data_IF_018098638147
#
_entry.id   IF_018098638147
#
_cell.length_a   1.000
_cell.length_b   1.000
_cell.length_c   1.000
_cell.angle_alpha   90.00
_cell.angle_beta   90.00
_cell.angle_gamma   90.00
#
_symmetry.space_group_name_H-M   'P 1'
#
loop_
_entity.id
_entity.type
_entity.pdbx_description
1 polymer ?
#
# COMPACT_ATOMS: atom_id res chain seq x y z
N UNK A 1 5.02 16.03 15.45
CA UNK A 1 4.37 16.20 16.27
C UNK A 1 3.61 14.91 16.71
N UNK A 2 2.84 14.54 17.70
CA UNK A 2 2.69 13.32 18.28
C UNK A 2 1.62 13.10 16.96
N UNK A 3 1.58 12.23 16.17
CA UNK A 3 0.52 11.55 15.60
C UNK A 3 -0.75 10.87 16.13
N UNK A 4 -1.74 12.22 16.17
CA UNK A 4 -3.03 11.52 16.15
C UNK A 4 -3.57 10.24 16.20
N UNK A 5 -3.13 9.48 16.92
CA UNK A 5 -3.37 7.77 16.80
C UNK A 5 -5.55 8.34 16.53
N UNK A 6 -6.01 7.40 15.55
CA UNK A 6 -6.87 7.15 14.86
C UNK A 6 -7.67 8.51 14.96
N UNK A 7 -7.32 9.95 15.14
CA UNK A 7 -7.83 10.97 14.74
C UNK A 7 -9.70 11.00 13.84
N UNK A 8 -8.82 10.65 12.63
CA UNK A 8 -9.92 10.40 11.59
C UNK A 8 -11.21 9.42 12.00
N UNK A 9 -11.14 8.67 12.87
CA UNK A 9 -11.86 7.73 12.82
C UNK A 9 -12.98 8.31 14.22
N UNK A 10 -12.40 8.78 15.03
CA UNK A 10 -13.11 9.22 16.19
C UNK A 10 -14.11 10.76 15.62
N UNK A 11 -13.25 11.69 14.81
CA UNK A 11 -13.84 12.76 14.17
C UNK A 11 -15.06 12.27 13.66
N UNK A 12 -15.58 10.86 12.56
CA UNK A 12 -16.51 10.40 12.08
C UNK A 12 -17.68 9.82 12.90
N UNK A 13 -17.27 9.20 14.65
CA UNK A 13 -18.63 8.82 15.09
C UNK A 13 -18.56 10.39 15.98
N UNK A 14 -17.40 10.82 16.46
CA UNK A 14 -17.69 12.20 17.07
C UNK A 14 -19.36 13.49 15.77
N UNK A 15 -19.00 13.47 14.72
CA UNK A 15 -19.86 13.88 13.93
C UNK A 15 -21.07 13.35 14.19
N UNK A 16 -21.11 12.40 13.90
CA UNK A 16 -22.34 11.53 14.09
C UNK A 16 -23.16 11.87 15.53
N UNK A 17 -22.46 11.96 16.38
CA UNK A 17 -23.16 12.14 18.42
C UNK A 17 -23.19 13.65 18.24
N UNK A 18 -22.48 14.65 17.87
CA UNK A 18 -23.07 15.92 17.92
C UNK A 18 -24.06 16.77 16.97
N UNK A 19 -24.41 15.60 16.34
CA UNK A 19 -25.12 15.79 14.87
C UNK A 19 -26.28 15.61 15.74
N UNK A 20 -26.35 14.66 16.76
CA UNK A 20 -27.78 13.94 17.47
C UNK A 20 -28.05 15.01 18.00
N UNK A 21 -29.67 14.82 17.42
CA UNK A 21 -30.54 15.79 18.79
C UNK A 21 -31.60 15.10 19.65
N UNK A 22 -31.41 13.73 18.92
CA UNK A 22 -32.97 12.81 20.21
C UNK A 22 -32.06 12.00 21.34
N UNK A 23 -30.36 12.61 21.57
CA UNK A 23 -30.02 12.35 22.46
C UNK A 23 -29.48 13.22 23.23
N UNK A 24 -29.07 13.13 24.56
CA UNK A 24 -27.89 14.67 25.32
C UNK A 24 -26.88 13.88 25.88
N UNK A 25 -25.37 13.97 25.04
CA UNK A 25 -24.31 13.76 25.41
C UNK A 25 -23.46 14.59 26.17
N UNK A 26 -22.73 14.12 27.39
CA UNK A 26 -21.93 14.84 27.83
C UNK A 26 -20.63 14.01 27.05
N UNK A 27 -19.25 14.97 27.50
CA UNK A 27 -17.67 14.46 27.73
C UNK A 27 -17.60 13.04 27.88
N UNK A 28 -17.95 12.67 28.63
CA UNK A 28 -18.06 11.26 29.33
C UNK A 28 -18.59 10.06 28.41
N UNK A 29 -20.05 10.20 28.23
CA UNK A 29 -20.54 9.82 27.29
C UNK A 29 -20.28 9.47 25.81
N UNK A 30 -19.32 10.62 25.38
CA UNK A 30 -18.84 10.59 24.02
C UNK A 30 -17.55 9.76 23.85
N UNK A 31 -16.55 9.64 25.00
CA UNK A 31 -16.34 8.60 25.53
C UNK A 31 -16.00 7.48 25.48
N UNK A 32 -17.09 7.10 25.95
CA UNK A 32 -17.52 5.66 26.38
C UNK A 32 -17.91 4.84 25.03
N UNK A 33 -18.43 5.89 24.17
CA UNK A 33 -19.38 5.34 22.99
C UNK A 33 -18.42 5.41 21.90
N UNK A 34 -17.34 6.45 21.86
CA UNK A 34 -16.21 6.18 20.84
C UNK A 34 -15.33 5.00 21.31
N UNK A 35 -15.30 4.77 22.53
CA UNK A 35 -13.86 3.99 22.94
C UNK A 35 -14.85 2.19 22.55
N UNK A 36 -16.16 2.08 22.55
CA UNK A 36 -16.69 1.36 22.08
C UNK A 36 -16.76 0.75 20.80
N UNK A 37 -17.24 1.45 20.30
CA UNK A 37 -17.00 1.68 18.65
C UNK A 37 -15.35 1.42 17.77
N UNK A 38 -14.87 1.69 18.66
CA UNK A 38 -13.58 1.73 17.92
C UNK A 38 -12.81 0.55 18.37
N UNK A 39 -13.07 -0.07 19.71
CA UNK A 39 -12.62 -1.30 20.12
C UNK A 39 -13.26 -2.51 19.51
N UNK A 40 -14.11 -2.28 18.74
CA UNK A 40 -15.12 -3.70 17.70
C UNK A 40 -13.65 -3.15 16.27
N UNK A 41 -13.49 -2.58 15.85
CA UNK A 41 -12.10 -1.89 14.44
C UNK A 41 -10.61 -2.96 15.84
N UNK A 42 -10.91 -3.11 16.59
CA UNK A 42 -9.24 -3.43 17.13
C UNK A 42 -8.54 -2.31 17.31
N UNK A 43 -9.35 -0.94 17.63
CA UNK A 43 -8.91 0.48 18.12
C UNK A 43 -9.15 0.82 19.28
N UNK A 44 -7.95 1.06 20.29
CA UNK A 44 -7.85 0.97 21.88
C UNK A 44 -7.28 2.39 21.97
N UNK A 45 -7.56 2.56 23.62
CA UNK A 45 -6.78 3.93 23.94
C UNK A 45 -7.46 5.33 23.72
N UNK A 46 -8.69 5.32 24.03
CA UNK A 46 -9.58 6.90 23.97
C UNK A 46 -9.72 7.06 25.24
N UNK A 47 -8.91 8.38 25.19
CA UNK A 47 -9.16 8.81 26.69
C UNK A 47 -10.15 10.50 26.50
N UNK A 48 -10.72 10.44 27.57
CA UNK A 48 -11.51 11.43 28.09
C UNK A 48 -11.08 13.12 27.02
N UNK A 49 -9.60 13.20 27.75
CA UNK A 49 -8.18 13.80 27.67
C UNK A 49 -8.13 14.02 25.75
N UNK A 50 -8.24 13.02 24.78
CA UNK A 50 -8.23 12.93 24.04
C UNK A 50 -9.85 13.55 23.10
N UNK A 51 -10.67 13.03 23.68
CA UNK A 51 -12.26 13.68 23.12
C UNK A 51 -12.45 15.04 23.35
N UNK A 52 -11.67 15.89 24.60
CA UNK A 52 -11.84 17.02 24.76
C UNK A 52 -10.89 17.64 23.96
N UNK A 53 -9.71 17.33 23.69
CA UNK A 53 -9.03 18.07 22.82
C UNK A 53 -9.64 17.94 20.83
N UNK A 54 -10.43 16.36 20.70
CA UNK A 54 -10.96 16.64 19.97
C UNK A 54 -11.71 17.69 19.26
N UNK A 55 -12.71 17.53 20.49
CA UNK A 55 -13.97 19.07 20.52
C UNK A 55 -13.38 20.25 19.80
N UNK A 56 -12.23 20.78 20.91
CA UNK A 56 -11.29 21.62 20.44
C UNK A 56 -10.71 21.91 18.93
N UNK A 57 -10.28 20.66 18.91
CA UNK A 57 -9.88 20.85 17.24
C UNK A 57 -10.76 21.20 15.99
N UNK A 58 -11.94 20.44 16.39
CA UNK A 58 -13.13 20.76 15.16
C UNK A 58 -13.28 22.09 15.69
N UNK A 59 -13.64 22.86 16.50
CA UNK A 59 -13.79 24.38 16.90
C UNK A 59 -12.83 25.37 15.73
N UNK A 60 -11.67 24.72 15.91
CA UNK A 60 -10.56 25.71 15.16
C UNK A 60 -10.25 25.22 13.57
N UNK A 61 -9.28 25.84 13.30
CA UNK A 61 -9.31 25.87 12.00
C UNK A 61 -8.82 23.90 11.77
N UNK A 62 -8.98 23.67 10.14
CA UNK A 62 -9.68 24.09 8.96
C UNK A 62 -11.29 23.44 9.47
N UNK A 63 -12.14 23.31 10.46
CA UNK A 63 -13.21 22.52 10.87
C UNK A 63 -14.16 23.85 10.63
N UNK A 64 -13.40 24.90 11.78
CA UNK A 64 -14.40 25.76 12.29
C UNK A 64 -16.10 25.74 13.11
N UNK A 65 -16.06 24.34 13.60
CA UNK A 65 -17.76 23.86 14.03
C UNK A 65 -18.37 24.82 14.95
N UNK A 66 -18.92 25.27 15.26
CA UNK A 66 -19.96 25.83 16.10
C UNK A 66 -20.44 24.93 16.86
N UNK A 67 -19.89 24.65 18.25
CA UNK A 67 -20.25 23.59 19.69
C UNK A 67 -20.84 24.19 20.44
N UNK A 68 -22.13 24.17 20.44
CA UNK A 68 -22.91 24.78 21.89
C UNK A 68 -22.34 23.59 23.33
N UNK A 69 -22.30 23.73 24.17
CA UNK A 69 -22.16 23.59 25.74
C UNK A 69 -23.53 24.26 26.02
N UNK A 70 -24.43 22.97 26.76
CA UNK A 70 -25.82 23.46 27.35
C UNK A 70 -25.94 22.14 28.62
N UNK A 71 -26.74 22.42 29.39
CA UNK A 71 -27.31 21.75 30.46
C UNK A 71 -28.10 21.01 29.97
N UNK A 72 -28.64 19.46 30.19
CA UNK A 72 -29.63 18.51 29.75
C UNK A 72 -31.00 19.19 31.00
N UNK A 73 -32.06 18.67 30.60
CA UNK A 73 -32.94 18.67 31.80
C UNK A 73 -32.70 18.02 33.07
N UNK A 74 -31.77 17.16 33.07
CA UNK A 74 -31.17 16.24 34.37
C UNK A 74 -29.63 16.94 34.78
N UNK A 75 -29.64 18.31 34.62
CA UNK A 75 -28.62 19.37 34.88
C UNK A 75 -27.37 18.69 34.48
N UNK A 76 -26.98 17.83 33.46
CA UNK A 76 -25.92 17.27 33.45
C UNK A 76 -25.15 18.46 31.91
N UNK A 77 -24.06 18.36 32.02
CA UNK A 77 -22.93 19.39 31.20
C UNK A 77 -23.02 18.50 29.91
N UNK A 78 -23.57 18.68 28.80
CA UNK A 78 -23.71 18.69 26.96
C UNK A 78 -22.85 19.08 26.33
N UNK A 79 -23.44 18.68 25.19
CA UNK A 79 -21.81 19.21 23.81
C UNK A 79 -23.11 18.60 22.50
N UNK A 80 -23.15 19.74 21.83
CA UNK A 80 -23.55 19.52 20.30
C UNK A 80 -23.47 20.24 19.52
N UNK A 81 -23.44 20.34 18.66
CA UNK A 81 -23.14 21.28 17.07
C UNK A 81 -24.35 22.40 17.56
N UNK A 82 -24.19 23.51 17.36
CA UNK A 82 -25.19 24.55 17.36
C UNK A 82 -26.03 25.05 16.21
N UNK A 83 -25.40 24.54 14.96
CA UNK A 83 -26.41 24.28 13.86
C UNK A 83 -26.87 22.60 13.81
N UNK A 84 -28.05 22.27 13.14
CA UNK A 84 -29.00 21.18 13.77
C UNK A 84 -28.13 20.06 11.70
N UNK A 85 -28.10 21.17 10.97
CA UNK A 85 -27.75 20.80 10.02
C UNK A 85 -25.97 20.54 9.74
N UNK A 86 -25.27 20.80 10.62
CA UNK A 86 -24.07 20.61 10.42
C UNK A 86 -23.11 19.52 10.62
N UNK A 87 -22.41 19.25 9.95
CA UNK A 87 -21.63 17.68 10.03
C UNK A 87 -20.39 18.47 9.32
N UNK A 88 -18.73 18.01 9.60
CA UNK A 88 -17.32 18.26 9.31
C UNK A 88 -17.82 17.48 7.61
N UNK A 89 -18.81 16.74 7.50
CA UNK A 89 -18.45 15.46 6.35
C UNK A 89 -20.09 16.62 5.50
N UNK A 90 -20.98 17.66 6.04
CA UNK A 90 -21.58 18.25 5.26
C UNK A 90 -21.83 19.70 5.13
N UNK A 91 -20.39 19.91 4.69
CA UNK A 91 -20.23 21.26 4.58
C UNK A 91 -20.72 21.11 3.10
N UNK A 92 -21.84 21.47 2.94
CA UNK A 92 -22.67 21.24 1.55
C UNK A 92 -21.15 21.49 0.06
N UNK A 93 -20.89 20.20 0.06
CA UNK A 93 -20.06 20.13 -1.61
C UNK A 93 -20.95 20.93 -2.02
N UNK A 94 -20.53 22.25 -3.39
CA UNK A 94 -20.89 22.66 -4.54
C UNK A 94 -21.16 21.44 -4.94
N UNK A 95 -22.21 21.30 -6.43
CA UNK A 95 -22.55 20.43 -6.88
C UNK A 95 -20.87 20.19 -7.88
N UNK A 96 -19.95 20.95 -8.34
CA UNK A 96 -18.75 20.93 -8.38
C UNK A 96 -18.01 20.30 -7.89
N UNK A 97 -17.86 20.42 -6.75
CA UNK A 97 -16.68 19.32 -5.60
C UNK A 97 -17.60 17.79 -5.77
N UNK A 98 -18.64 18.00 -5.32
CA UNK A 98 -19.39 16.76 -5.18
C UNK A 98 -19.45 16.02 -6.64
N UNK A 99 -19.31 16.37 -7.52
CA UNK A 99 -19.13 15.37 -8.78
C UNK A 99 -17.48 14.89 -8.81
N UNK A 100 -17.01 15.82 -8.80
CA UNK A 100 -14.91 15.80 -8.29
C UNK A 100 -14.99 14.96 -7.45
N UNK A 101 -15.40 14.78 -6.54
CA UNK A 101 -15.29 13.89 -5.36
C UNK A 101 -15.91 12.43 -6.06
N UNK A 102 -17.00 12.67 -6.51
CA UNK A 102 -17.89 10.95 -7.11
C UNK A 102 -16.58 10.25 -7.77
N UNK A 103 -16.44 11.38 -9.20
CA UNK A 103 -15.52 11.04 -10.37
C UNK A 103 -14.16 10.49 -9.21
N UNK A 104 -13.40 10.64 -8.15
CA UNK A 104 -12.19 10.58 -7.55
C UNK A 104 -12.44 9.12 -7.02
N UNK A 105 -13.63 9.23 -6.40
CA UNK A 105 -14.18 7.60 -5.76
C UNK A 105 -14.36 6.46 -6.99
N UNK A 106 -15.01 6.72 -8.06
CA UNK A 106 -15.08 5.96 -8.97
C UNK A 106 -14.45 5.07 -9.56
N UNK A 107 -12.90 6.62 -9.84
CA UNK A 107 -11.64 6.08 -10.56
C UNK A 107 -10.83 5.03 -9.29
N UNK A 108 -10.94 5.40 -8.13
CA UNK A 108 -10.20 4.99 -6.82
C UNK A 108 -11.11 3.33 -6.93
N UNK A 109 -12.39 3.08 -6.91
CA UNK A 109 -13.25 1.89 -6.85
C UNK A 109 -12.74 0.80 -8.37
N UNK A 110 -12.16 1.39 -9.15
CA UNK A 110 -11.93 0.58 -10.26
C UNK A 110 -10.15 -0.50 -9.89
N UNK A 111 -9.88 -0.20 -8.65
CA UNK A 111 -8.51 -0.41 -8.01
C UNK A 111 -8.93 -1.47 -7.72
N UNK A 112 -8.78 -3.05 -8.12
CA UNK A 112 -8.63 -4.17 -7.22
C UNK A 112 -8.25 -4.34 -5.87
N UNK A 113 -8.97 -5.10 -4.98
CA UNK A 113 -8.54 -4.78 -3.54
C UNK A 113 -8.94 -3.69 -2.64
N UNK A 114 -9.40 -2.33 -3.70
CA UNK A 114 -9.65 -1.08 -3.02
C UNK A 114 -11.45 -1.50 -1.98
N UNK A 115 -12.62 -2.16 -3.53
CA UNK A 115 -13.71 -2.14 -3.14
C UNK A 115 -13.40 -3.23 -1.31
N UNK A 116 -12.68 -3.87 -0.93
CA UNK A 116 -12.69 -4.15 0.68
C UNK A 116 -12.16 -3.49 1.62
N UNK A 117 -12.11 -1.71 1.25
CA UNK A 117 -12.28 -1.12 2.13
C UNK A 117 -13.58 -0.38 2.44
N UNK A 118 -14.36 -0.95 3.78
CA UNK A 118 -15.45 -0.63 4.34
C UNK A 118 -16.00 0.60 4.14
N UNK A 119 -15.10 1.99 4.97
CA UNK A 119 -14.93 3.28 4.51
C UNK A 119 -15.31 3.62 3.25
N UNK A 120 -14.59 3.31 2.10
CA UNK A 120 -14.64 3.60 0.74
C UNK A 120 -16.48 3.56 0.37
N UNK A 121 -16.93 2.17 0.59
CA UNK A 121 -17.88 2.07 0.48
C UNK A 121 -19.18 2.58 0.90
N UNK A 122 -19.03 2.76 2.15
CA UNK A 122 -19.86 3.38 3.48
C UNK A 122 -19.87 5.03 2.27
N UNK A 123 -18.40 5.87 1.83
CA UNK A 123 -18.36 7.42 1.62
C UNK A 123 -19.52 6.80 -0.30
N UNK A 124 -19.06 6.06 -0.80
CA UNK A 124 -19.70 6.10 -1.65
C UNK A 124 -21.36 6.05 -1.72
N UNK A 125 -21.87 5.27 -1.14
CA UNK A 125 -23.63 5.27 -0.30
C UNK A 125 -23.94 6.53 -0.14
N UNK A 126 -22.55 7.04 0.84
CA UNK A 126 -23.44 8.32 1.45
C UNK A 126 -23.64 9.60 0.27
N UNK A 127 -22.64 10.11 -0.51
CA UNK A 127 -22.50 10.59 -1.32
C UNK A 127 -23.62 10.23 -2.56
N UNK A 128 -24.42 8.64 -2.86
CA UNK A 128 -24.53 8.69 -3.92
C UNK A 128 -24.36 8.70 -5.38
N UNK A 129 -22.90 7.85 -5.66
CA UNK A 129 -22.21 7.25 -6.16
C UNK A 129 -22.91 6.42 -6.94
N UNK A 130 -23.40 6.70 -7.83
CA UNK A 130 -24.06 5.10 -9.00
C UNK A 130 -22.87 4.27 -9.81
N UNK A 131 -23.22 2.96 -9.75
CA UNK A 131 -22.51 2.13 -10.54
C UNK A 131 -22.31 2.50 -12.22
N UNK A 132 -21.26 3.60 -12.19
CA UNK A 132 -21.15 3.55 -13.83
C UNK A 132 -20.67 2.26 -14.63
N UNK A 133 -20.66 2.04 -15.86
CA UNK A 133 -19.89 1.06 -16.62
C UNK A 133 -18.63 1.69 -16.68
N UNK A 134 -17.61 0.53 -16.25
CA UNK A 134 -16.33 0.81 -15.82
C UNK A 134 -15.92 1.00 -17.36
N UNK A 135 -15.22 2.46 -17.36
CA UNK A 135 -14.50 3.04 -18.51
C UNK A 135 -12.97 2.78 -18.50
N UNK A 136 -12.25 2.44 -16.94
CA UNK A 136 -10.83 2.28 -16.86
C UNK A 136 -10.79 0.88 -16.47
N UNK A 137 -9.73 0.06 -17.58
CA UNK A 137 -9.76 -1.00 -16.96
C UNK A 137 -8.38 -1.48 -16.37
N UNK A 138 -8.26 -1.91 -15.26
CA UNK A 138 -6.66 -2.38 -14.53
C UNK A 138 -6.64 -4.51 -15.03
N UNK A 139 -5.57 -4.41 -15.24
CA UNK A 139 -5.24 -5.71 -14.94
C UNK A 139 -5.25 -6.35 -13.68
N UNK A 140 -6.39 -7.00 -13.49
CA UNK A 140 -6.52 -7.84 -11.98
C UNK A 140 -6.65 -9.37 -12.12
N UNK A 141 -5.94 -10.07 -10.97
CA UNK A 141 -5.92 -11.16 -10.22
C UNK A 141 -7.14 -11.86 -10.47
N UNK A 142 -8.20 -12.36 -11.01
CA UNK A 142 -9.58 -12.97 -10.71
C UNK A 142 -9.47 -14.52 -9.76
N UNK A 143 -7.75 -14.61 -9.62
CA UNK A 143 -7.89 -15.53 -8.42
C UNK A 143 -6.82 -14.98 -6.77
N UNK A 144 -7.26 -13.61 -7.20
CA UNK A 144 -6.39 -13.02 -5.67
C UNK A 144 -7.75 -13.02 -4.50
N UNK A 145 -6.72 -14.08 -3.79
CA UNK A 145 -7.68 -14.61 -2.21
C UNK A 145 -7.16 -13.71 -1.00
N UNK A 146 -8.02 -13.35 -0.09
CA UNK A 146 -7.60 -12.54 0.64
C UNK A 146 -7.58 -11.31 0.75
N UNK A 147 -8.08 -10.54 -0.58
CA UNK A 147 -8.33 -9.22 -1.22
C UNK A 147 -9.00 -8.20 0.31
N UNK A 148 -10.15 -9.01 1.08
CA UNK A 148 -10.05 -8.62 1.79
C UNK A 148 -9.69 -8.13 3.85
N UNK A 149 -8.44 -8.50 3.51
CA UNK A 149 -7.21 -8.29 4.62
C UNK A 149 -6.58 -7.06 4.09
N UNK A 150 -6.64 -6.31 3.10
CA UNK A 150 -5.78 -5.12 2.51
C UNK A 150 -6.65 -4.08 3.37
N UNK A 151 -7.92 -3.71 3.94
CA UNK A 151 -8.32 -2.82 4.46
C UNK A 151 -8.00 -2.83 6.07
N UNK A 152 -8.48 -4.27 6.42
CA UNK A 152 -7.38 -4.45 7.88
C UNK A 152 -6.43 -3.98 8.09
N UNK A 153 -5.35 -4.87 7.36
CA UNK A 153 -3.91 -4.24 7.22
C UNK A 153 -3.73 -2.75 6.72
N UNK A 154 -4.44 -2.09 6.26
CA UNK A 154 -4.29 -0.96 6.39
C UNK A 154 -4.51 0.02 7.15
N UNK A 155 -5.75 -0.52 7.85
CA UNK A 155 -6.45 -0.03 9.53
C UNK A 155 -5.00 0.17 10.44
N UNK A 156 -4.51 -1.30 10.37
CA UNK A 156 -3.58 -1.82 11.37
C UNK A 156 -2.15 -1.32 11.31
N UNK A 157 -1.42 -0.55 10.11
CA UNK A 157 -0.37 -0.06 9.81
C UNK A 157 -0.46 1.66 10.19
N UNK A 158 -1.79 1.90 9.74
CA UNK A 158 -2.32 3.22 9.78
C UNK A 158 -2.43 3.77 11.52
N UNK A 159 -2.62 2.66 12.35
CA UNK A 159 -2.59 2.92 13.52
C UNK A 159 -1.67 2.59 14.53
N UNK A 160 -0.95 2.16 13.87
CA UNK A 160 0.29 1.38 14.34
C UNK A 160 0.08 0.21 15.17
N UNK A 161 -0.33 -0.57 14.99
CA UNK A 161 -0.83 -2.14 15.14
C UNK A 161 0.08 -3.39 15.25
N UNK A 162 0.34 -3.88 16.23
CA UNK A 162 1.68 -4.93 15.98
C UNK A 162 -0.25 -6.23 15.78
N UNK A 163 0.48 -7.28 15.14
CA UNK A 163 -0.49 -8.34 14.37
C UNK A 163 0.78 -9.50 15.33
N UNK A 164 -0.50 -10.79 15.44
CA UNK A 164 -0.20 -11.89 14.92
C UNK A 164 -0.49 -12.30 13.42
N UNK A 165 0.37 -12.63 12.89
CA UNK A 165 0.10 -13.13 11.57
C UNK A 165 0.22 -14.41 11.22
N UNK A 166 -0.36 -15.28 10.56
CA UNK A 166 -0.80 -17.05 10.34
C UNK A 166 -0.53 -16.84 9.04
N UNK A 167 0.38 -17.74 8.63
CA UNK A 167 1.23 -17.46 6.99
C UNK A 167 1.19 -19.04 6.59
N UNK A 168 0.92 -19.75 5.82
CA UNK A 168 1.26 -20.85 5.12
C UNK A 168 1.88 -20.69 3.54
N UNK A 169 3.09 -21.61 3.43
CA UNK A 169 3.52 -21.97 2.05
C UNK A 169 3.15 -22.67 1.54
N UNK A 170 3.06 -22.28 0.28
CA UNK A 170 2.20 -23.04 -0.81
C UNK A 170 2.58 -24.80 -0.92
N UNK A 171 3.81 -25.27 -0.42
CA UNK A 171 3.98 -26.49 -0.23
C UNK A 171 4.27 -27.11 0.80
N UNK A 172 3.65 -26.47 2.22
CA UNK A 172 3.37 -27.11 3.31
C UNK A 172 2.24 -26.90 3.76
N UNK A 173 1.84 -28.24 4.51
CA UNK A 173 0.13 -27.46 5.16
C UNK A 173 0.43 -27.31 6.55
N UNK A 174 1.54 -27.13 7.05
CA UNK A 174 1.75 -26.24 8.44
C UNK A 174 1.27 -24.71 8.18
N UNK A 175 0.77 -24.77 9.33
CA UNK A 175 0.20 -23.04 9.58
C UNK A 175 1.52 -22.44 10.13
N UNK A 176 2.72 -21.38 10.15
CA UNK A 176 3.38 -20.58 10.89
C UNK A 176 2.93 -19.44 11.64
N UNK A 177 2.82 -19.46 12.95
CA UNK A 177 2.26 -17.87 13.60
C UNK A 177 3.73 -16.96 13.67
N UNK A 178 3.33 -16.17 13.34
CA UNK A 178 4.59 -15.39 13.76
C UNK A 178 3.84 -13.70 14.07
N UNK A 179 4.60 -13.03 15.45
CA UNK A 179 3.99 -11.74 15.68
C UNK A 179 5.01 -10.62 14.97
N UNK A 180 3.87 -9.47 14.60
CA UNK A 180 4.89 -9.06 13.00
C UNK A 180 4.38 -7.18 13.22
N UNK A 181 4.78 -6.56 12.80
CA UNK A 181 4.61 -4.98 12.86
C UNK A 181 4.72 -4.52 11.67
N UNK A 182 3.00 -4.67 10.51
CA UNK A 182 3.50 -3.85 9.51
C UNK A 182 3.40 -2.94 8.95
N UNK A 183 4.12 -2.30 8.13
CA UNK A 183 4.99 -1.20 7.63
C UNK A 183 4.53 -0.42 6.89
N UNK A 184 4.19 -1.54 5.52
CA UNK A 184 3.38 -0.80 4.08
C UNK A 184 2.77 -2.34 3.23
N UNK A 185 1.64 -1.98 2.33
CA UNK A 185 1.44 -3.00 1.18
C UNK A 185 2.34 -2.30 0.28
N UNK A 186 2.10 -3.13 -0.67
CA UNK A 186 3.16 -3.43 -1.81
C UNK A 186 2.12 -4.06 -2.71
N UNK A 187 1.63 -3.68 -4.07
CA UNK A 187 1.52 -4.31 -5.33
C UNK A 187 2.51 -4.37 -6.04
N UNK A 188 2.45 -5.75 -6.26
CA UNK A 188 3.70 -6.06 -7.80
C UNK A 188 2.63 -7.31 -8.19
N UNK A 189 3.02 -6.90 -9.72
CA UNK A 189 2.67 -8.02 -10.54
C UNK A 189 0.97 -8.60 -10.33
N UNK A 190 0.10 -8.31 -9.88
CA UNK A 190 -1.68 -8.09 -9.68
C UNK A 190 -1.61 -9.13 -8.22
N UNK A 191 -0.44 -8.78 -7.27
CA UNK A 191 -0.60 -9.30 -5.96
C UNK A 191 0.09 -8.90 -5.19
N UNK A 192 -0.83 -8.81 -4.00
CA UNK A 192 -0.56 -7.69 -2.54
C UNK A 192 0.44 -8.33 -1.78
N UNK A 193 1.17 -7.55 -1.14
CA UNK A 193 1.96 -7.66 -0.21
C UNK A 193 2.35 -6.93 0.81
N UNK A 194 2.32 -7.58 2.23
CA UNK A 194 2.27 -6.56 3.40
C UNK A 194 3.98 -7.00 3.70
N UNK A 195 4.78 -5.90 4.03
CA UNK A 195 6.11 -5.92 4.24
C UNK A 195 6.31 -5.22 5.99
N UNK A 196 6.88 -5.75 6.47
CA UNK A 196 6.74 -5.28 7.95
C UNK A 196 7.81 -6.19 8.71
N UNK A 197 8.61 -5.68 10.06
CA UNK A 197 9.26 -6.34 11.05
C UNK A 197 8.92 -7.50 12.24
N UNK A 198 9.53 -8.76 11.92
CA UNK A 198 9.50 -9.53 12.56
C UNK A 198 9.31 -9.42 14.58
N UNK A 199 8.71 -9.44 15.00
CA UNK A 199 9.02 -9.16 17.00
C UNK A 199 10.12 -9.55 17.07
N UNK A 200 10.68 -11.47 16.93
CA UNK A 200 11.70 -12.06 17.29
C UNK A 200 12.91 -11.12 16.98
N UNK A 201 13.42 -10.73 16.04
CA UNK A 201 14.95 -10.01 15.72
C UNK A 201 14.48 -8.32 14.71
N UNK A 202 13.49 -8.53 14.18
CA UNK A 202 13.57 -7.18 14.24
C UNK A 202 13.36 -7.61 12.45
N UNK A 203 13.91 -8.51 12.02
CA UNK A 203 14.10 -9.07 10.46
C UNK A 203 12.65 -8.56 9.79
N UNK A 204 13.13 -7.60 8.23
CA UNK A 204 12.12 -7.10 7.81
C UNK A 204 11.80 -8.79 6.89
N UNK A 205 10.63 -8.76 7.08
CA UNK A 205 9.69 -9.88 5.98
C UNK A 205 8.54 -9.48 5.19
N UNK A 206 8.54 -10.49 3.99
CA UNK A 206 7.19 -9.79 2.82
C UNK A 206 6.59 -11.14 2.55
N UNK A 207 5.11 -10.57 2.96
CA UNK A 207 4.34 -11.87 3.04
C UNK A 207 2.82 -11.53 1.90
N UNK A 208 2.97 -12.24 1.03
CA UNK A 208 1.99 -11.89 -0.15
C UNK A 208 0.91 -12.29 0.58
N UNK A 209 -0.65 -11.52 0.66
CA UNK A 209 -1.83 -11.92 1.11
C UNK A 209 -2.66 -12.84 0.53
N UNK A 210 -2.21 -13.58 -0.25
CA UNK A 210 -3.10 -15.01 -1.17
C UNK A 210 -2.78 -15.98 0.19
N UNK A 211 -1.47 -15.96 0.75
CA UNK A 211 -0.93 -16.76 1.76
C UNK A 211 -1.45 -16.90 3.11
N UNK A 212 -1.74 -15.58 3.81
CA UNK A 212 -2.27 -15.24 5.11
C UNK A 212 -3.38 -16.10 5.13
N UNK A 213 -3.15 -17.22 6.07
CA UNK A 213 -4.51 -17.52 6.95
C UNK A 213 -5.11 -16.96 7.91
N UNK A 214 -5.14 -16.20 8.80
CA UNK A 214 -5.12 -14.99 9.77
C UNK A 214 -4.41 -13.78 10.06
N UNK A 215 -5.51 -13.25 10.53
CA UNK A 215 -4.64 -12.37 11.33
C UNK A 215 -5.20 -11.54 12.75
N UNK A 216 -4.75 -11.76 14.00
CA UNK A 216 -5.16 -10.81 14.83
C UNK A 216 -4.41 -9.64 15.69
N UNK A 217 -4.83 -8.49 15.81
CA UNK A 217 -4.38 -7.40 16.57
C UNK A 217 -3.73 -8.48 17.83
N UNK A 218 -3.08 -7.52 18.20
CA UNK A 218 -1.59 -8.03 19.35
C UNK A 218 -1.50 -6.73 20.35
N UNK A 219 -2.89 -6.52 21.22
CA UNK A 219 -3.49 -5.44 22.24
C UNK A 219 -2.11 -5.63 23.44
N UNK A 220 -1.45 -5.97 23.78
CA UNK A 220 -0.06 -6.25 24.83
C UNK A 220 1.13 -5.48 24.49
N UNK A 221 1.18 -5.63 23.07
CA UNK A 221 2.49 -5.42 21.86
C UNK A 221 2.83 -3.60 21.99
N UNK A 222 3.28 -3.41 22.55
CA UNK A 222 4.42 -2.32 21.89
C UNK A 222 4.73 -2.35 20.28
N UNK A 223 3.96 -1.32 19.60
CA UNK A 223 4.75 -1.59 17.99
C UNK A 223 6.13 -0.99 17.74
N UNK A 224 6.80 -1.44 17.08
CA UNK A 224 7.95 -1.00 16.73
C UNK A 224 7.69 0.09 15.66
N UNK A 225 8.33 0.78 15.32
CA UNK A 225 8.67 1.98 14.65
C UNK A 225 9.51 1.39 13.22
N UNK A 226 8.76 2.17 12.12
CA UNK A 226 9.89 1.26 10.63
C UNK A 226 10.90 1.85 10.63
N UNK A 227 12.00 0.99 10.12
CA UNK A 227 13.08 1.75 9.99
C UNK A 227 13.11 2.93 9.20
N UNK A 228 14.07 3.81 9.06
CA UNK A 228 14.53 5.03 8.47
C UNK A 228 14.85 4.28 7.23
N UNK A 229 14.36 4.82 5.83
CA UNK A 229 14.68 4.51 4.44
C UNK A 229 14.33 3.09 4.33
N UNK A 230 13.17 2.86 4.58
CA UNK A 230 12.66 1.09 4.35
C UNK A 230 12.02 1.49 2.97
N UNK A 231 11.33 2.30 2.55
CA UNK A 231 10.89 2.65 1.56
C UNK A 231 11.42 2.78 0.40
N UNK A 232 12.62 3.35 0.50
CA UNK A 232 14.01 3.62 -0.19
C UNK A 232 14.52 2.64 -0.98
N UNK A 233 14.92 1.55 0.28
CA UNK A 233 14.93 0.18 -0.04
C UNK A 233 14.90 -0.58 -1.32
N UNK A 234 12.85 -0.13 -1.18
CA UNK A 234 12.32 -0.89 -2.15
C UNK A 234 12.07 0.11 -3.62
N UNK A 235 12.79 0.90 -3.83
CA UNK A 235 12.80 1.86 -4.84
C UNK A 235 14.07 1.61 -5.12
N UNK A 236 15.58 0.94 -4.48
CA UNK A 236 16.69 0.07 -5.34
C UNK A 236 16.25 -1.48 -5.88
N UNK A 237 15.06 -2.16 -5.93
CA UNK A 237 14.77 -3.10 -6.14
C UNK A 237 13.79 -3.18 -7.37
N UNK A 238 13.96 -4.17 -8.20
CA UNK A 238 12.27 -4.33 -9.13
C UNK A 238 11.95 -5.59 -8.12
N UNK A 239 9.53 -5.18 -8.07
CA UNK A 239 9.56 -6.19 -7.52
C UNK A 239 9.58 -6.06 -5.81
N UNK A 240 9.81 -7.29 -5.51
CA UNK A 240 9.38 -7.40 -3.98
C UNK A 240 10.31 -8.04 -3.12
N UNK A 241 11.27 -8.81 -4.00
CA UNK A 241 12.22 -9.47 -3.35
C UNK A 241 13.64 -8.92 -2.49
N UNK A 242 13.71 -8.05 -1.69
CA UNK A 242 14.61 -7.15 -1.07
C UNK A 242 15.56 -8.58 -0.18
N UNK A 243 16.81 -8.57 -0.53
CA UNK A 243 18.13 -9.10 -0.14
C UNK A 243 18.91 -7.96 0.79
N UNK A 244 18.59 -8.14 2.46
CA UNK A 244 19.70 -7.18 3.13
C UNK A 244 21.04 -7.24 2.93
N UNK A 245 21.57 -6.51 2.78
CA UNK A 245 23.19 -5.88 3.04
C UNK A 245 23.55 -6.18 1.01
N UNK A 246 22.81 -6.43 0.03
CA UNK A 246 22.73 -6.50 -1.40
C UNK A 246 23.44 -5.34 -1.82
N UNK A 247 24.78 -4.87 -2.41
CA UNK A 247 25.41 -3.62 -3.39
C UNK A 247 24.09 -3.52 -4.08
N UNK A 248 23.71 -2.05 -4.46
CA UNK A 248 23.35 -1.35 -5.41
C UNK A 248 24.27 -1.60 -6.66
N UNK A 249 24.12 -2.26 -8.19
CA UNK A 249 24.91 -2.78 -8.88
C UNK A 249 24.59 -1.36 -10.37
N UNK A 250 25.48 -1.56 -10.44
CA UNK A 250 25.50 -0.44 -12.10
C UNK A 250 25.75 -2.12 -13.23
N UNK A 251 24.07 -1.46 -13.86
CA UNK A 251 24.07 -3.11 -14.65
C UNK A 251 24.00 -2.10 -15.95
N UNK A 252 24.55 -2.66 -16.80
CA UNK A 252 24.55 -2.41 -18.53
C UNK A 252 23.94 -3.57 -18.80
N UNK A 253 23.13 -3.05 -19.99
CA UNK A 253 22.32 -3.89 -21.10
C UNK A 253 22.17 -3.43 -22.67
N UNK A 254 22.54 -4.42 -23.46
CA UNK A 254 21.74 -4.45 -24.81
C UNK A 254 20.14 -4.53 -24.96
N UNK A 255 19.55 -4.12 -25.87
CA UNK A 255 18.64 -3.88 -26.24
C UNK A 255 18.22 -4.12 -27.73
N UNK A 256 17.77 -5.02 -28.50
CA UNK A 256 17.61 -5.17 -30.17
C UNK A 256 16.44 -3.92 -30.62
N UNK A 257 16.67 -3.87 -31.83
CA UNK A 257 15.43 -2.71 -32.48
C UNK A 257 14.34 -2.95 -31.88
N UNK A 258 13.64 -4.02 -32.13
CA UNK A 258 12.18 -4.19 -31.81
C UNK A 258 12.00 -3.85 -30.46
N UNK A 259 12.49 -4.29 -29.18
CA UNK A 259 12.30 -3.49 -28.00
C UNK A 259 13.25 -2.16 -27.56
N UNK A 260 13.69 -1.90 -27.98
CA UNK A 260 14.60 -0.23 -27.67
C UNK A 260 14.05 0.48 -27.43
N UNK A 261 12.52 1.02 -28.55
CA UNK A 261 11.71 1.93 -28.46
C UNK A 261 10.80 1.64 -26.92
N UNK A 262 10.36 0.24 -26.53
CA UNK A 262 9.42 0.33 -25.71
C UNK A 262 9.81 0.03 -24.58
N UNK A 263 10.93 -0.07 -24.34
CA UNK A 263 11.83 -0.38 -23.14
C UNK A 263 12.38 1.20 -22.67
N UNK A 264 12.47 2.10 -23.90
CA UNK A 264 12.66 3.03 -23.80
C UNK A 264 11.33 4.47 -23.18
N UNK A 265 10.49 3.80 -23.44
CA UNK A 265 9.20 4.53 -22.88
C UNK A 265 8.18 3.99 -21.82
N UNK A 266 9.07 2.85 -21.58
CA UNK A 266 8.04 1.83 -19.94
C UNK A 266 9.44 1.72 -19.44
N UNK A 267 10.22 2.24 -18.85
CA UNK A 267 11.70 1.84 -17.94
C UNK A 267 11.57 0.76 -17.16
N UNK A 268 12.28 -0.25 -17.19
CA UNK A 268 12.45 -1.34 -16.13
C UNK A 268 12.24 -1.01 -15.47
N UNK A 269 13.27 0.14 -14.62
CA UNK A 269 13.66 0.81 -13.10
C UNK A 269 13.48 1.84 -13.40
N UNK A 270 13.62 2.80 -12.25
CA UNK A 270 13.58 4.23 -12.20
C UNK A 270 14.59 5.01 -12.71
N UNK A 271 15.83 3.89 -12.49
CA UNK A 271 16.95 4.84 -12.81
C UNK A 271 17.82 4.31 -14.35
N UNK A 272 16.27 3.60 -14.80
CA UNK A 272 17.39 3.47 -16.47
C UNK A 272 17.87 5.01 -17.28
N UNK A 273 18.65 4.54 -17.47
CA UNK A 273 19.32 5.59 -19.11
C UNK A 273 19.59 5.02 -20.10
N UNK A 274 19.31 5.61 -21.30
CA UNK A 274 19.93 5.39 -22.40
C UNK A 274 21.13 6.44 -22.00
N UNK A 275 22.21 4.99 -23.01
CA UNK A 275 23.59 5.26 -22.91
C UNK A 275 23.76 5.46 -24.68
N UNK A 276 24.13 6.85 -24.77
CA UNK A 276 24.28 7.80 -26.10
C UNK A 276 25.75 7.90 -26.51
N UNK A 277 26.11 8.29 -27.70
CA UNK A 277 27.13 9.42 -28.14
C UNK A 277 28.68 8.02 -28.09
N UNK A 278 29.73 8.80 -27.70
CA UNK A 278 30.81 8.06 -27.23
C UNK A 278 30.89 6.73 -26.80
N UNK A 279 30.29 6.61 -25.69
CA UNK A 279 30.22 5.68 -24.44
C UNK A 279 28.99 4.61 -25.40
N UNK A 280 28.18 4.94 -26.33
CA UNK A 280 27.52 3.58 -27.34
C UNK A 280 28.41 3.09 -28.02
N UNK A 281 29.05 4.48 -29.21
CA UNK A 281 30.02 3.57 -29.75
C UNK A 281 31.58 3.18 -29.29
N UNK A 282 32.05 3.04 -28.39
CA UNK A 282 32.79 2.47 -27.39
C UNK A 282 32.22 1.39 -27.35
N UNK A 283 30.48 0.56 -26.71
CA UNK A 283 30.12 -0.40 -26.50
C UNK A 283 29.94 -1.01 -27.32
N UNK A 284 29.62 -0.41 -28.81
CA UNK A 284 29.19 -1.30 -30.06
C UNK A 284 30.94 -1.91 -30.72
N UNK A 285 32.18 -0.91 -29.89
CA UNK A 285 32.99 -1.50 -30.44
C UNK A 285 33.72 -2.51 -29.75
N UNK A 286 33.26 -2.70 -28.44
CA UNK A 286 33.82 -3.82 -27.72
C UNK A 286 32.73 -5.56 -27.58
N UNK A 287 31.58 -5.01 -28.62
CA UNK A 287 30.52 -6.25 -28.44
C UNK A 287 30.08 -6.26 -30.66
N UNK A 288 30.76 -6.24 -30.98
CA UNK A 288 30.64 -6.13 -32.53
C UNK A 288 29.94 -7.13 -33.39
N UNK A 289 29.38 -8.11 -32.52
CA UNK A 289 27.73 -8.97 -32.81
C UNK A 289 26.78 -8.37 -32.25
N UNK A 290 26.75 -7.12 -31.79
CA UNK A 290 25.51 -6.37 -31.27
C UNK A 290 25.54 -5.44 -32.53
N UNK A 291 24.34 -5.71 -33.37
CA UNK A 291 24.21 -4.69 -34.58
C UNK A 291 23.01 -4.17 -34.50
N UNK A 292 22.46 -2.86 -34.68
CA UNK A 292 21.22 -1.92 -34.06
C UNK A 292 21.07 -1.81 -32.67
N UNK A 293 19.82 -0.87 -32.57
CA UNK A 293 19.28 -1.52 -30.87
C UNK A 293 19.67 -0.23 -30.16
N UNK A 294 19.84 -0.57 -29.02
CA UNK A 294 20.38 0.83 -27.55
C UNK A 294 20.93 -0.09 -26.65
N UNK A 295 22.07 0.93 -26.08
CA UNK A 295 22.47 0.46 -24.88
C UNK A 295 21.58 1.40 -23.45
N UNK A 296 21.31 0.47 -22.59
CA UNK A 296 20.67 1.43 -21.36
C UNK A 296 21.63 0.57 -20.37
N UNK A 297 21.28 1.27 -19.29
CA UNK A 297 22.47 1.18 -17.84
C UNK A 297 20.95 1.87 -16.63
N UNK A 298 21.11 0.55 -15.44
CA UNK A 298 20.27 0.92 -14.31
C UNK A 298 20.97 0.77 -13.25
N UNK A 299 20.84 1.37 -12.17
CA UNK A 299 21.27 0.61 -10.92
C UNK A 299 20.16 0.89 -9.99
N UNK A 300 20.52 -0.93 -9.44
CA UNK A 300 19.70 -1.49 -8.46
C UNK A 300 20.49 -2.81 -8.37
N UNK A 301 19.88 -3.35 -7.78
CA UNK A 301 20.38 -4.61 -6.19
C UNK A 301 19.35 -5.70 -7.55
N UNK A 302 20.75 -6.85 -7.91
CA UNK A 302 20.26 -7.76 -8.63
C UNK A 302 19.42 -8.90 -7.44
N UNK A 303 18.10 -8.91 -7.95
CA UNK A 303 16.99 -10.22 -7.01
C UNK A 303 16.84 -11.34 -8.42
N UNK A 304 15.58 -11.87 -7.60
CA UNK A 304 14.93 -13.05 -8.79
C UNK A 304 14.15 -12.13 -9.98
N UNK A 305 13.54 -10.93 -9.57
CA UNK A 305 12.40 -10.11 -10.16
C UNK A 305 13.08 -9.45 -11.54
N UNK A 306 14.13 -9.09 -11.07
CA UNK A 306 15.24 -8.56 -12.56
C UNK A 306 15.67 -9.47 -13.19
N UNK A 307 16.19 -11.07 -12.70
CA UNK A 307 16.34 -11.95 -14.07
C UNK A 307 15.73 -12.27 -14.51
N UNK A 308 14.65 -12.17 -13.88
CA UNK A 308 12.88 -12.61 -14.56
C UNK A 308 12.70 -11.95 -15.63
N UNK A 309 12.86 -10.42 -15.18
CA UNK A 309 12.47 -9.28 -16.30
C UNK A 309 13.29 -9.43 -17.46
N UNK A 310 14.48 -9.58 -17.11
CA UNK A 310 15.13 -9.61 -18.21
C UNK A 310 15.55 -10.56 -19.63
N UNK A 311 15.06 -11.48 -18.83
CA UNK A 311 14.39 -13.01 -19.62
C UNK A 311 13.98 -12.95 -20.31
N UNK A 312 12.07 -12.11 -20.25
CA UNK A 312 11.27 -11.96 -20.74
C UNK A 312 11.20 -11.42 -22.05
N UNK A 313 12.40 -10.54 -22.31
CA UNK A 313 12.58 -10.27 -23.64
C UNK A 313 13.14 -10.89 -24.55
N UNK A 314 13.48 -12.44 -24.23
CA UNK A 314 14.22 -13.48 -24.79
C UNK A 314 15.52 -12.78 -25.59
N UNK A 315 15.53 -13.24 -26.60
CA UNK A 315 16.87 -12.58 -27.14
C UNK A 315 17.37 -10.97 -27.94
N UNK A 316 15.98 -10.03 -27.59
CA UNK A 316 16.15 -9.05 -27.67
C UNK A 316 16.53 -7.90 -26.46
N UNK A 317 16.92 -8.64 -25.47
CA UNK A 317 17.92 -7.86 -24.36
C UNK A 317 19.12 -8.71 -24.05
N UNK A 318 20.23 -8.27 -23.58
CA UNK A 318 21.71 -8.96 -23.29
C UNK A 318 22.12 -8.39 -22.20
N UNK A 319 22.05 -9.08 -21.15
CA UNK A 319 23.19 -8.17 -20.13
C UNK A 319 24.83 -8.02 -20.53
N UNK A 320 25.05 -7.29 -20.70
CA UNK A 320 26.73 -6.67 -20.53
C UNK A 320 27.57 -6.75 -18.95
N UNK A 321 27.04 -6.19 -18.13
CA UNK A 321 27.85 -5.91 -17.09
C UNK A 321 26.32 -6.18 -15.67
N UNK A 322 26.72 -6.30 -14.51
CA UNK A 322 28.14 -7.39 -14.32
C UNK A 322 27.63 -9.02 -14.62
N UNK A 323 29.23 -9.19 -14.58
CA UNK A 323 29.29 -10.56 -15.08
C UNK A 323 28.68 -11.54 -14.22
N UNK A 324 28.31 -11.33 -12.91
CA UNK A 324 27.55 -12.19 -11.75
C UNK A 324 26.15 -11.96 -12.37
N UNK A 325 24.90 -11.20 -12.86
CA UNK A 325 24.19 -11.40 -13.11
C UNK A 325 23.98 -11.77 -14.93
N UNK A 326 24.83 -11.70 -15.73
CA UNK A 326 25.27 -12.40 -16.82
C UNK A 326 25.47 -13.50 -16.99
N UNK A 327 25.68 -14.03 -15.87
CA UNK A 327 25.93 -15.41 -15.23
C UNK A 327 24.68 -16.57 -15.21
N UNK A 328 23.96 -15.53 -14.13
CA UNK A 328 22.16 -15.98 -13.64
C UNK A 328 21.28 -15.93 -14.84
N UNK A 329 21.50 -15.39 -15.48
CA UNK A 329 20.59 -15.12 -16.66
C UNK A 329 21.07 -15.88 -17.96
N UNK A 330 22.24 -16.44 -18.22
CA UNK A 330 22.63 -17.28 -18.96
C UNK A 330 21.95 -18.87 -18.26
N UNK A 331 22.36 -19.33 -17.44
CA UNK A 331 22.19 -20.48 -16.43
C UNK A 331 20.65 -20.48 -16.89
N UNK A 332 20.09 -19.84 -16.65
CA UNK A 332 18.58 -20.00 -16.55
C UNK A 332 17.67 -20.16 -18.02
N UNK A 333 18.34 -19.93 -19.10
CA UNK A 333 18.54 -19.53 -20.26
C UNK A 333 18.99 -21.07 -20.58
N UNK A 334 20.01 -21.39 -20.39
CA UNK A 334 20.40 -22.83 -20.63
C UNK A 334 19.50 -24.16 -19.83
N UNK A 335 19.04 -23.94 -18.50
CA UNK A 335 18.18 -24.79 -18.06
C UNK A 335 16.36 -25.20 -18.88
N UNK A 336 16.57 -23.54 -19.56
CA UNK A 336 15.05 -23.54 -20.21
C UNK A 336 15.48 -24.46 -21.48
N UNK A 337 16.79 -24.22 -22.14
CA UNK A 337 16.71 -25.37 -23.11
C UNK A 337 17.19 -26.49 -23.56
N UNK A 338 17.58 -27.18 -22.19
CA UNK A 338 17.71 -28.28 -21.60
C UNK A 338 16.56 -28.64 -22.14
N UNK A 339 15.50 -28.74 -20.88
CA UNK A 339 14.14 -28.42 -20.69
C UNK A 339 13.35 -29.00 -21.94
N UNK A 340 13.68 -27.72 -23.05
CA UNK A 340 12.59 -27.70 -24.13
C UNK A 340 13.57 -28.59 -25.10
N UNK A 341 14.25 -29.34 -25.22
CA UNK A 341 15.32 -29.97 -26.25
C UNK A 341 14.46 -31.19 -25.40
N UNK A 342 14.68 -31.76 -24.17
CA UNK A 342 13.93 -33.27 -23.68
C UNK A 342 12.43 -33.36 -23.98
N UNK A 343 11.72 -31.98 -24.17
CA UNK A 343 10.19 -32.06 -24.54
C UNK A 343 10.29 -32.75 -26.21
N UNK A 344 10.82 -32.53 -26.85
CA UNK A 344 11.26 -33.18 -28.62
C UNK A 344 11.10 -34.70 -28.78
N UNK A 345 11.26 -35.26 -28.16
CA UNK A 345 11.39 -37.16 -27.95
C UNK A 345 10.11 -37.58 -28.13
#
# INVERSE_FOLDING_TARGET
MPSNKNAFNRYLILDELLSDRLHNYSIQDLTDIVEVRLSKDGLEGVTKRCIEKDIVDLEYAPIFAEIERYKSENGKRCVRYADPTFSIFNKKLSNEERNLLCEVLETIGQFDGLDNFEWLEAFRQKLGVKDHDRIIYFSHNPYLTNSNLLGTLFNYISNKVAIHLQYRLFNQEEIKGIDFHPYLLKQYNNRWFVIGAANSDGKILTFPLDRIQGINALQDRRYKPQPEGLTDRYEDIIGITYYENAPVEHIIFWVGDKSSGYIATKPIHGSQREIKGENAASLYTRHPSLQGGSFFSIDCIINYELVREFITYGPELLVLTPVSLQEQVSERIRQMNEKYLNLRI
#
